data_IF_054900669861
#
_entry.id   IF_054900669861
#
_cell.length_a   1.000
_cell.length_b   1.000
_cell.length_c   1.000
_cell.angle_alpha   90.00
_cell.angle_beta   90.00
_cell.angle_gamma   90.00
#
_symmetry.space_group_name_H-M   'P 1'
#
loop_
_entity.id
_entity.type
_entity.pdbx_description
1 polymer ?
#
# COMPACT_ATOMS: atom_id res chain seq x y z
N UNK A 1 -6.22 9.10 -21.42
CA UNK A 1 -5.58 10.29 -20.65
C UNK A 1 -4.57 9.68 -19.93
N UNK A 2 -3.69 10.40 -19.48
CA UNK A 2 -2.34 10.32 -19.08
C UNK A 2 -2.05 11.33 -17.97
N UNK A 3 -1.23 10.34 -17.26
CA UNK A 3 -1.58 10.75 -15.22
C UNK A 3 0.47 10.75 -15.45
N UNK A 4 0.95 11.87 -14.73
CA UNK A 4 2.45 12.20 -14.30
C UNK A 4 2.72 11.20 -13.07
N UNK A 5 3.50 10.05 -12.64
CA UNK A 5 3.42 9.88 -11.70
C UNK A 5 5.48 10.24 -11.70
N UNK A 6 5.25 10.07 -10.03
CA UNK A 6 6.91 10.70 -9.41
C UNK A 6 7.60 8.93 -9.00
N UNK A 7 8.75 9.38 -9.59
CA UNK A 7 9.51 7.90 -9.30
C UNK A 7 10.74 8.63 -8.35
N UNK A 8 11.29 7.90 -7.41
CA UNK A 8 12.46 8.42 -7.10
C UNK A 8 13.63 7.59 -7.54
N UNK A 9 14.63 8.43 -7.83
CA UNK A 9 16.01 8.44 -8.75
C UNK A 9 16.80 6.77 -8.64
N UNK A 10 16.81 6.02 -7.82
CA UNK A 10 16.87 5.09 -7.27
C UNK A 10 15.94 3.99 -8.28
N UNK A 11 14.80 4.10 -8.24
CA UNK A 11 13.42 3.25 -8.98
C UNK A 11 14.16 3.40 -10.39
N UNK A 12 13.88 4.87 -10.95
CA UNK A 12 14.21 5.05 -12.36
C UNK A 12 15.48 4.20 -12.90
N UNK A 13 16.55 4.25 -11.93
CA UNK A 13 18.00 3.08 -12.93
C UNK A 13 17.14 1.78 -12.76
N UNK A 14 16.38 1.39 -12.11
CA UNK A 14 16.06 -0.09 -11.86
C UNK A 14 15.16 -0.41 -13.07
N UNK A 15 14.38 1.05 -13.38
CA UNK A 15 13.46 1.17 -14.60
C UNK A 15 14.64 0.99 -16.10
N UNK A 16 16.04 1.76 -15.81
CA UNK A 16 16.43 2.07 -16.96
C UNK A 16 16.99 0.41 -16.66
N UNK A 17 17.54 -0.22 -15.93
CA UNK A 17 18.19 -1.42 -16.11
C UNK A 17 17.49 -2.45 -16.98
N UNK A 18 16.50 -2.74 -16.45
CA UNK A 18 14.90 -2.96 -16.99
C UNK A 18 14.99 -3.31 -18.40
N UNK A 19 14.51 -1.78 -19.06
CA UNK A 19 14.52 -1.37 -20.47
C UNK A 19 15.30 -1.71 -21.00
N UNK A 20 17.07 -1.63 -20.98
CA UNK A 20 18.05 -2.05 -21.25
C UNK A 20 18.10 -3.44 -21.64
N UNK A 21 17.46 -4.17 -20.56
CA UNK A 21 17.94 -5.92 -20.45
C UNK A 21 16.54 -5.95 -21.46
N UNK A 22 15.14 -5.36 -21.47
CA UNK A 22 14.55 -6.12 -22.50
C UNK A 22 15.29 -5.98 -23.85
N UNK A 23 15.71 -4.58 -24.35
CA UNK A 23 16.21 -4.57 -25.46
C UNK A 23 17.24 -5.21 -26.12
N UNK A 24 18.13 -5.45 -25.39
CA UNK A 24 19.18 -6.92 -25.10
C UNK A 24 18.30 -7.94 -25.87
N UNK A 25 17.54 -8.76 -24.86
CA UNK A 25 16.98 -10.22 -25.38
C UNK A 25 15.77 -9.53 -26.79
N UNK A 26 15.31 -8.92 -26.57
CA UNK A 26 14.33 -8.81 -27.38
C UNK A 26 14.92 -7.58 -28.83
N UNK A 27 15.44 -6.74 -28.77
CA UNK A 27 15.76 -6.24 -29.83
C UNK A 27 14.85 -4.68 -30.16
N UNK A 28 13.87 -5.21 -28.77
CA UNK A 28 12.83 -4.11 -28.92
C UNK A 28 13.11 -2.85 -28.48
N UNK A 29 12.64 -1.56 -28.31
CA UNK A 29 13.25 -0.71 -27.37
C UNK A 29 11.60 -0.33 -26.53
N UNK A 30 11.04 -0.55 -25.52
CA UNK A 30 9.96 -0.69 -25.13
C UNK A 30 10.16 1.07 -24.19
N UNK A 31 9.03 2.00 -24.19
CA UNK A 31 8.69 3.19 -23.21
C UNK A 31 8.58 2.76 -21.74
N UNK A 32 8.65 3.25 -21.24
CA UNK A 32 8.71 3.35 -19.44
C UNK A 32 7.13 3.36 -19.42
N UNK A 33 5.79 3.96 -20.11
CA UNK A 33 4.42 2.96 -19.96
C UNK A 33 4.26 1.83 -20.46
N UNK A 34 4.98 1.34 -21.45
CA UNK A 34 4.94 0.04 -21.85
C UNK A 34 5.17 -0.82 -20.65
N UNK A 35 5.87 -0.60 -20.46
CA UNK A 35 7.02 -1.37 -19.50
C UNK A 35 6.34 -1.00 -17.88
N UNK A 36 5.71 -0.11 -17.75
CA UNK A 36 4.91 0.12 -16.39
C UNK A 36 3.87 -0.68 -16.35
N UNK A 37 3.03 -0.51 -17.75
CA UNK A 37 1.81 -1.00 -18.16
C UNK A 37 1.73 -2.60 -17.84
N UNK A 38 2.90 -3.20 -18.38
CA UNK A 38 3.43 -4.94 -18.23
C UNK A 38 3.58 -5.21 -16.73
N UNK A 39 4.55 -4.22 -15.94
CA UNK A 39 4.49 -4.72 -14.54
C UNK A 39 3.16 -4.81 -13.73
N UNK A 40 2.33 -4.23 -14.43
CA UNK A 40 0.80 -3.89 -13.41
C UNK A 40 0.34 -4.99 -13.85
N UNK A 41 0.03 -5.06 -14.63
CA UNK A 41 -0.59 -6.84 -15.45
C UNK A 41 0.43 -7.70 -14.97
N UNK A 42 1.67 -8.19 -14.71
CA UNK A 42 1.74 -9.25 -14.03
C UNK A 42 1.94 -8.75 -12.76
N UNK A 43 2.57 -8.33 -12.25
CA UNK A 43 2.34 -8.07 -10.60
C UNK A 43 0.92 -8.05 -9.36
N UNK A 44 0.16 -7.53 -10.33
CA UNK A 44 -1.41 -7.32 -9.56
C UNK A 44 -1.32 -8.73 -8.32
N UNK A 45 -1.14 -9.81 -8.62
CA UNK A 45 -1.19 -10.69 -7.46
C UNK A 45 -0.11 -10.44 -6.32
N UNK A 46 1.07 -10.46 -7.13
CA UNK A 46 2.50 -10.44 -6.18
C UNK A 46 3.07 -9.35 -5.19
N UNK A 47 2.07 -8.45 -5.96
CA UNK A 47 1.90 -6.98 -4.85
C UNK A 47 1.27 -7.64 -3.95
N UNK A 48 0.19 -7.96 -4.51
CA UNK A 48 -1.37 -7.77 -2.90
C UNK A 48 -0.44 -8.90 -2.15
N UNK A 49 0.20 -9.85 -2.24
CA UNK A 49 1.01 -11.10 -1.66
C UNK A 49 2.09 -10.31 -0.54
N UNK A 50 3.36 -9.45 -1.17
CA UNK A 50 3.96 -8.95 -0.46
C UNK A 50 3.33 -7.66 0.39
N UNK A 51 2.66 -7.03 -0.26
CA UNK A 51 1.94 -6.48 0.41
C UNK A 51 1.25 -6.82 2.35
N UNK A 52 0.92 -8.00 2.06
CA UNK A 52 -0.20 -8.76 3.32
C UNK A 52 1.40 -9.25 3.84
N UNK A 53 2.43 -9.59 3.37
CA UNK A 53 3.19 -10.29 4.01
C UNK A 53 3.90 -9.41 4.74
N UNK A 54 4.11 -7.98 4.23
CA UNK A 54 4.45 -7.05 5.23
C UNK A 54 3.92 -6.76 5.61
N UNK A 55 3.12 -6.48 6.04
CA UNK A 55 1.75 -6.05 7.37
C UNK A 55 1.49 -7.03 7.90
N UNK A 56 1.82 -7.97 7.79
CA UNK A 56 1.67 -9.19 8.78
C UNK A 56 3.00 -9.60 9.47
N UNK A 57 4.23 -9.39 8.97
CA UNK A 57 5.87 -9.42 9.51
C UNK A 57 5.91 -7.82 10.30
N UNK A 58 4.82 -6.70 10.14
CA UNK A 58 4.96 -6.00 10.68
C UNK A 58 4.18 -5.88 12.32
N UNK A 59 4.83 -6.69 13.17
CA UNK A 59 3.95 -7.23 14.88
C UNK A 59 3.00 -6.32 15.06
N UNK A 60 1.87 -6.91 14.60
CA UNK A 60 1.14 -6.47 15.51
C UNK A 60 1.04 -6.53 16.90
N UNK A 61 1.06 -5.05 17.51
CA UNK A 61 1.23 -5.07 18.88
C UNK A 61 -0.12 -5.52 19.69
N UNK A 62 -0.58 -7.26 19.95
CA UNK A 62 -1.49 -7.68 19.76
C UNK A 62 -1.81 -7.36 21.38
N UNK A 63 -0.56 -6.98 22.21
CA UNK A 63 -1.07 -6.96 23.31
C UNK A 63 -1.54 -5.84 23.84
N UNK A 64 -1.15 -4.56 22.31
CA UNK A 64 -1.95 -2.92 22.83
C UNK A 64 -3.29 -3.12 22.16
N UNK A 65 -4.02 -4.08 21.46
CA UNK A 65 -5.14 -3.99 21.17
C UNK A 65 -5.74 -4.80 22.01
N UNK A 66 -5.33 -5.69 22.86
CA UNK A 66 -6.11 -6.41 23.95
C UNK A 66 -6.15 -5.41 24.89
N UNK A 67 -5.57 -4.42 25.48
CA UNK A 67 -5.79 -3.86 26.14
C UNK A 67 -6.82 -2.88 26.03
N UNK A 68 -7.08 -2.80 24.90
CA UNK A 68 -8.01 -1.64 24.48
C UNK A 68 -9.54 -2.82 24.06
N UNK A 69 -9.19 -3.87 23.71
CA UNK A 69 -10.67 -4.74 23.90
C UNK A 69 -11.86 -4.57 25.07
N UNK A 70 -11.20 -4.60 26.32
CA UNK A 70 -12.44 -4.18 27.61
C UNK A 70 -12.70 -2.93 27.86
N UNK A 71 -12.50 -2.31 26.81
CA UNK A 71 -13.01 -0.58 26.52
C UNK A 71 -13.90 -0.86 25.50
N UNK A 72 -13.92 -1.65 24.26
CA UNK A 72 -15.43 -1.92 23.40
C UNK A 72 -16.23 -2.69 24.01
N UNK A 73 -16.71 -1.67 24.56
CA UNK A 73 -18.24 -2.37 25.46
C UNK A 73 -18.67 -1.63 26.48
N UNK A 74 -18.01 -0.91 27.17
CA UNK A 74 -18.33 -0.22 28.29
C UNK A 74 -18.27 1.52 28.09
N UNK A 75 -18.91 1.79 27.03
CA UNK A 75 -19.35 2.90 27.05
C UNK A 75 -20.33 3.48 27.89
N UNK A 76 -20.12 3.94 29.49
CA UNK A 76 -21.29 4.83 30.23
C UNK A 76 -22.35 5.44 29.47
N UNK A 77 -23.64 4.87 29.69
CA UNK A 77 -24.53 5.48 29.28
C UNK A 77 -24.71 6.82 29.34
N UNK A 78 -24.23 7.25 30.64
CA UNK A 78 -23.83 8.87 31.18
C UNK A 78 -23.33 9.74 30.35
N UNK A 79 -22.29 9.11 29.43
CA UNK A 79 -21.13 10.15 28.72
C UNK A 79 -22.11 10.02 27.28
N UNK A 80 -22.89 9.42 26.84
CA UNK A 80 -23.60 9.24 25.44
C UNK A 80 -24.74 10.38 25.45
N UNK A 81 -25.44 10.62 26.90
CA UNK A 81 -26.23 11.60 26.57
C UNK A 81 -25.75 13.11 26.76
N UNK A 82 -24.46 13.22 27.02
CA UNK A 82 -23.77 14.82 27.12
C UNK A 82 -23.36 14.79 25.47
N UNK A 83 -22.99 13.67 24.94
CA UNK A 83 -22.76 14.07 23.28
C UNK A 83 -24.07 14.45 22.38
N UNK A 84 -25.58 13.81 22.92
CA UNK A 84 -26.78 13.75 21.84
C UNK A 84 -27.49 14.66 22.42
N UNK A 85 -27.29 15.10 23.38
CA UNK A 85 -28.43 16.12 24.24
C UNK A 85 -27.74 17.91 24.42
N UNK A 86 -26.62 17.93 24.43
CA UNK A 86 -25.56 19.70 24.17
C UNK A 86 -26.00 19.67 26.24
N UNK A 87 -25.05 20.32 26.72
CA UNK A 87 -24.65 20.89 28.18
C UNK A 87 -26.21 21.70 28.39
N UNK A 88 -26.77 21.57 29.36
CA UNK A 88 -27.52 22.46 30.18
C UNK A 88 -27.10 23.23 30.73
#
# INVERSE_FOLDING_TARGET
>A
MATTVRIKDFDKIELDKLQATILLKSGKKLTYDQILHYLLIHAKSKVIEAIIDDVNDQEIKWNSLLSNVDDYGKTDSSKIDDIIYGEN
#
